data_IF_364880135800
#
_entry.id   IF_364880135800
#
_cell.length_a   1.000
_cell.length_b   1.000
_cell.length_c   1.000
_cell.angle_alpha   90.00
_cell.angle_beta   90.00
_cell.angle_gamma   90.00
#
_symmetry.space_group_name_H-M   'P 1'
#
loop_
_entity.id
_entity.type
_entity.pdbx_description
1 polymer ?
#
# COMPACT_ATOMS: atom_id res chain seq x y z
N UNK A 1 -13.52 0.35 26.33
CA UNK A 1 -13.34 -1.19 26.86
C UNK A 1 -14.51 -1.26 27.79
N UNK A 2 -15.23 -2.69 27.41
CA UNK A 2 -16.77 -3.07 28.49
C UNK A 2 -16.22 -4.31 29.53
N UNK A 3 -15.24 -4.27 30.04
CA UNK A 3 -14.93 -5.29 31.16
C UNK A 3 -15.72 -5.99 32.61
N UNK A 4 -16.55 -4.85 32.87
CA UNK A 4 -17.52 -4.46 33.68
C UNK A 4 -18.78 -5.54 33.03
N UNK A 5 -19.21 -4.61 31.94
CA UNK A 5 -20.71 -5.47 31.45
C UNK A 5 -20.38 -6.88 30.92
N UNK A 6 -18.95 -7.08 30.34
CA UNK A 6 -19.08 -8.36 30.22
C UNK A 6 -18.65 -9.80 30.62
N UNK A 7 -17.87 -8.68 31.65
CA UNK A 7 -18.09 -9.92 33.27
C UNK A 7 -19.68 -9.91 34.06
N UNK A 8 -20.26 -8.85 33.93
CA UNK A 8 -21.75 -8.79 34.24
C UNK A 8 -22.78 -10.01 33.53
N UNK A 9 -22.44 -10.19 32.34
CA UNK A 9 -22.91 -11.45 31.16
C UNK A 9 -22.52 -12.68 31.59
N UNK A 10 -21.24 -12.90 31.95
CA UNK A 10 -21.18 -13.71 32.03
C UNK A 10 -21.46 -14.83 33.66
N UNK A 11 -21.39 -13.58 34.33
CA UNK A 11 -21.81 -14.05 35.91
C UNK A 11 -23.57 -14.45 35.60
N UNK A 12 -23.86 -14.11 34.37
CA UNK A 12 -25.93 -14.42 33.85
C UNK A 12 -25.69 -15.77 33.18
N UNK A 13 -24.27 -16.22 32.37
CA UNK A 13 -24.20 -17.18 31.90
C UNK A 13 -24.26 -18.36 32.89
N UNK A 14 -23.27 -18.01 34.00
CA UNK A 14 -23.31 -19.12 34.79
C UNK A 14 -24.21 -19.24 35.88
N UNK A 15 -25.36 -18.23 36.25
CA UNK A 15 -26.03 -18.42 36.92
C UNK A 15 -27.70 -18.53 36.67
N UNK A 16 -27.60 -18.81 34.98
CA UNK A 16 -28.59 -19.53 34.24
C UNK A 16 -28.15 -21.36 33.45
N UNK A 17 -27.07 -21.29 34.03
CA UNK A 17 -26.51 -23.05 34.16
C UNK A 17 -25.73 -22.86 32.61
N UNK A 18 -25.74 -21.90 32.29
CA UNK A 18 -24.96 -21.95 30.53
C UNK A 18 -23.62 -21.99 30.74
N UNK A 19 -22.53 -21.56 31.80
CA UNK A 19 -21.19 -21.85 31.79
C UNK A 19 -20.95 -22.27 33.04
N UNK A 20 -19.49 -22.83 32.81
CA UNK A 20 -19.48 -23.21 34.21
C UNK A 20 -17.42 -23.01 34.05
N UNK A 21 -16.99 -23.16 35.60
CA UNK A 21 -15.57 -23.08 35.53
C UNK A 21 -14.80 -24.74 35.18
N UNK A 22 -13.94 -24.73 34.16
CA UNK A 22 -13.37 -25.67 33.72
C UNK A 22 -11.57 -25.84 34.57
N UNK A 23 -11.13 -27.04 35.18
CA UNK A 23 -10.10 -27.13 35.62
C UNK A 23 -8.93 -27.78 34.36
N UNK A 24 -9.24 -27.99 33.66
CA UNK A 24 -8.65 -29.17 32.15
C UNK A 24 -7.49 -28.15 31.94
N UNK A 25 -6.34 -28.78 31.67
CA UNK A 25 -5.35 -27.32 30.57
C UNK A 25 -5.86 -27.53 29.54
N UNK A 26 -5.25 -26.54 28.95
CA UNK A 26 -5.53 -26.13 27.56
C UNK A 26 -5.20 -27.20 26.78
N UNK A 27 -4.62 -28.23 26.86
CA UNK A 27 -3.86 -29.29 26.43
C UNK A 27 -5.38 -30.60 25.99
N UNK A 28 -5.92 -30.50 27.59
CA UNK A 28 -6.91 -32.06 27.88
C UNK A 28 -8.41 -31.14 26.93
N UNK A 29 -8.44 -29.74 27.68
CA UNK A 29 -9.36 -29.18 26.90
C UNK A 29 -9.53 -29.47 25.25
N UNK A 30 -8.33 -29.13 24.52
CA UNK A 30 -8.01 -29.61 23.19
C UNK A 30 -8.28 -30.88 22.78
N UNK A 31 -8.22 -31.96 23.38
CA UNK A 31 -8.46 -32.98 23.40
C UNK A 31 -9.49 -33.55 23.72
N UNK A 32 -10.22 -33.42 24.70
CA UNK A 32 -11.76 -33.33 25.02
C UNK A 32 -12.37 -32.74 23.86
N UNK A 33 -12.04 -31.54 23.30
CA UNK A 33 -12.85 -31.10 22.40
C UNK A 33 -12.78 -32.11 21.32
N UNK A 34 -12.35 -33.06 20.56
CA UNK A 34 -12.18 -34.28 19.81
C UNK A 34 -11.69 -33.06 18.73
N UNK A 35 -12.35 -33.31 17.09
CA UNK A 35 -11.69 -33.59 15.80
C UNK A 35 -12.95 -33.33 15.49
N UNK A 36 -13.11 -32.63 13.82
CA UNK A 36 -13.78 -32.56 12.75
C UNK A 36 -14.53 -33.58 12.50
N UNK A 37 -13.47 -34.69 12.62
CA UNK A 37 -14.27 -35.60 12.36
C UNK A 37 -14.93 -36.92 13.76
N UNK A 38 -14.33 -36.93 14.80
CA UNK A 38 -14.73 -37.31 15.98
C UNK A 38 -15.24 -36.37 17.16
N UNK A 39 -16.59 -36.09 17.37
CA UNK A 39 -17.48 -35.77 18.70
C UNK A 39 -16.43 -35.28 19.85
N UNK A 40 -16.60 -34.53 20.33
CA UNK A 40 -16.18 -33.93 21.63
C UNK A 40 -16.23 -34.98 22.54
N UNK A 41 -15.88 -34.40 24.01
CA UNK A 41 -16.54 -35.96 25.31
C UNK A 41 -16.64 -34.52 26.44
N UNK A 42 -17.67 -34.75 27.36
CA UNK A 42 -17.86 -33.56 28.38
C UNK A 42 -16.71 -33.68 29.40
N UNK A 43 -16.54 -32.54 29.83
CA UNK A 43 -15.59 -32.22 30.99
C UNK A 43 -16.37 -32.56 32.26
N UNK A 44 -15.38 -33.24 33.46
CA UNK A 44 -16.05 -33.80 34.63
C UNK A 44 -16.39 -32.73 35.39
N UNK A 45 -16.03 -31.45 34.64
CA UNK A 45 -16.62 -30.14 35.70
C UNK A 45 -17.79 -29.38 35.16
N UNK A 46 -18.38 -30.04 34.31
CA UNK A 46 -19.05 -29.53 33.33
C UNK A 46 -20.54 -29.32 34.16
N UNK A 47 -21.09 -29.99 34.89
CA UNK A 47 -22.15 -30.57 35.73
C UNK A 47 -21.76 -29.50 37.13
N UNK A 48 -20.77 -29.47 37.34
CA UNK A 48 -20.51 -28.31 38.78
C UNK A 48 -21.73 -27.91 39.24
N UNK A 49 -22.41 -27.52 40.61
CA UNK A 49 -23.39 -26.36 40.90
C UNK A 49 -22.67 -24.94 40.31
N UNK A 50 -24.15 -23.88 40.19
CA UNK A 50 -23.91 -23.16 39.93
C UNK A 50 -23.66 -22.31 40.74
N UNK A 51 -23.61 -22.38 42.19
CA UNK A 51 -22.98 -21.90 43.29
C UNK A 51 -21.12 -21.68 43.53
N UNK A 52 -20.86 -22.56 43.17
CA UNK A 52 -19.47 -23.41 42.88
C UNK A 52 -18.79 -22.62 41.99
N UNK A 53 -19.56 -22.89 40.70
CA UNK A 53 -18.95 -22.02 39.40
C UNK A 53 -18.58 -19.78 39.77
N UNK A 54 -19.79 -19.70 40.74
CA UNK A 54 -19.99 -18.21 40.87
C UNK A 54 -18.63 -18.11 41.85
N UNK A 55 -18.40 -18.78 42.89
CA UNK A 55 -17.31 -18.63 43.65
C UNK A 55 -15.73 -18.72 43.14
N UNK A 56 -15.58 -19.45 42.37
CA UNK A 56 -14.88 -19.81 41.36
C UNK A 56 -14.21 -18.88 40.52
N UNK A 57 -15.40 -18.34 39.72
CA UNK A 57 -15.39 -16.93 38.75
C UNK A 57 -15.08 -16.00 39.70
N UNK A 58 -15.22 -15.21 40.84
CA UNK A 58 -15.35 -14.06 41.54
C UNK A 58 -13.57 -14.05 42.20
N UNK A 59 -13.48 -15.89 41.96
CA UNK A 59 -11.83 -16.28 42.87
C UNK A 59 -10.89 -15.74 41.72
N UNK A 60 -11.37 -15.92 40.39
CA UNK A 60 -10.69 -16.04 38.80
C UNK A 60 -10.13 -14.48 38.47
N UNK A 61 -11.36 -13.59 39.15
CA UNK A 61 -11.04 -11.95 38.58
C UNK A 61 -10.26 -11.40 39.59
N UNK A 62 -10.60 -11.58 41.18
CA UNK A 62 -9.64 -11.43 42.35
C UNK A 62 -8.33 -11.81 41.88
N UNK A 63 -7.82 -12.73 40.99
CA UNK A 63 -6.72 -12.95 40.81
C UNK A 63 -5.53 -14.33 41.90
N UNK A 64 -6.54 -15.06 42.12
CA UNK A 64 -6.75 -15.95 43.62
C UNK A 64 -5.54 -17.24 42.80
N UNK A 65 -5.79 -17.44 41.20
CA UNK A 65 -5.23 -18.16 40.59
C UNK A 65 -3.81 -18.07 39.50
N UNK A 66 -3.23 -19.19 39.36
CA UNK A 66 -2.43 -18.65 38.45
C UNK A 66 -2.49 -18.65 36.72
N UNK A 67 -2.48 -18.70 35.97
CA UNK A 67 -2.57 -18.73 34.38
C UNK A 67 -2.72 -19.81 34.05
N UNK A 68 -3.83 -20.08 33.22
CA UNK A 68 -4.13 -21.28 32.63
C UNK A 68 -4.73 -22.23 33.40
N UNK A 69 -4.45 -22.03 34.91
CA UNK A 69 -5.16 -23.38 36.17
C UNK A 69 -7.03 -23.39 35.53
N UNK A 70 -7.25 -21.89 35.69
CA UNK A 70 -9.03 -22.70 35.37
C UNK A 70 -9.37 -21.41 34.12
N UNK A 71 -10.55 -21.80 33.40
CA UNK A 71 -10.90 -21.11 32.28
C UNK A 71 -12.54 -21.25 32.78
N UNK A 72 -13.30 -20.07 31.91
CA UNK A 72 -14.74 -20.12 32.01
C UNK A 72 -15.13 -21.24 30.78
N UNK A 73 -15.75 -21.96 30.57
CA UNK A 73 -16.38 -22.43 28.95
C UNK A 73 -18.11 -21.73 29.52
N UNK A 74 -18.29 -22.09 27.97
CA UNK A 74 -20.11 -22.11 27.69
C UNK A 74 -20.47 -23.38 27.80
N UNK A 75 -21.44 -23.90 28.08
CA UNK A 75 -22.36 -24.89 28.17
C UNK A 75 -22.72 -25.31 26.81
N UNK A 76 -22.67 -25.86 25.89
CA UNK A 76 -23.49 -25.22 24.61
C UNK A 76 -23.61 -27.24 24.00
N UNK A 77 -22.52 -27.58 23.16
CA UNK A 77 -22.92 -29.21 22.67
C UNK A 77 -21.70 -29.42 22.18
N UNK A 78 -20.83 -30.49 23.01
CA UNK A 78 -19.70 -31.36 22.95
C UNK A 78 -19.84 -32.04 21.73
N UNK A 79 -21.06 -32.81 21.19
CA UNK A 79 -21.06 -33.57 19.56
C UNK A 79 -21.56 -32.81 19.04
N UNK A 80 -21.07 -31.64 18.62
CA UNK A 80 -21.93 -30.63 17.74
C UNK A 80 -21.24 -31.05 16.35
N UNK A 81 -21.25 -31.08 15.53
CA UNK A 81 -20.53 -30.88 14.23
C UNK A 81 -19.55 -29.51 14.16
N UNK A 82 -20.03 -28.23 14.51
CA UNK A 82 -19.40 -27.13 14.71
C UNK A 82 -18.52 -26.90 15.63
N UNK A 83 -17.45 -27.31 15.46
CA UNK A 83 -16.39 -27.23 16.52
C UNK A 83 -16.17 -26.22 17.49
N UNK A 84 -16.48 -25.39 16.94
CA UNK A 84 -16.66 -23.50 17.57
C UNK A 84 -17.76 -23.50 19.15
N UNK A 85 -18.56 -24.64 18.51
CA UNK A 85 -20.01 -24.72 19.00
C UNK A 85 -19.64 -25.55 20.37
N UNK A 86 -18.71 -26.67 20.70
CA UNK A 86 -18.36 -27.63 21.38
C UNK A 86 -17.82 -26.62 22.61
N UNK A 87 -18.11 -26.49 24.12
CA UNK A 87 -18.40 -25.91 25.02
C UNK A 87 -16.41 -24.87 25.17
N UNK A 88 -16.89 -24.02 24.11
CA UNK A 88 -15.53 -23.13 24.10
C UNK A 88 -15.79 -22.16 25.01
N UNK A 89 -14.15 -21.65 25.25
CA UNK A 89 -13.51 -20.86 26.68
C UNK A 89 -13.84 -19.20 26.28
N UNK A 90 -14.52 -19.02 27.34
CA UNK A 90 -15.36 -17.49 27.72
C UNK A 90 -14.54 -16.37 27.80
N UNK A 91 -13.69 -17.20 29.15
CA UNK A 91 -12.89 -16.08 29.99
C UNK A 91 -11.55 -16.89 30.06
N UNK A 92 -10.41 -16.48 30.26
CA UNK A 92 -9.37 -17.31 30.77
C UNK A 92 -8.22 -16.74 31.72
N UNK A 93 -7.59 -16.77 32.46
CA UNK A 93 -6.78 -16.32 34.15
C UNK A 93 -5.48 -16.08 32.90
N UNK A 94 -5.50 -14.38 33.31
CA UNK A 94 -3.86 -13.80 32.64
C UNK A 94 -3.89 -12.43 33.68
N UNK A 95 -2.67 -13.06 34.51
CA UNK A 95 -1.78 -11.76 35.03
C UNK A 95 -1.03 -11.28 34.29
N UNK A 96 -1.18 -10.23 33.44
CA UNK A 96 -0.73 -9.35 32.95
C UNK A 96 -1.73 -7.67 33.19
N UNK A 97 -0.85 -6.58 33.12
CA UNK A 97 -1.45 -5.06 33.56
C UNK A 97 -1.73 -4.89 31.99
N UNK A 98 -2.65 -4.32 31.73
CA UNK A 98 -4.08 -3.80 30.46
C UNK A 98 -4.14 -2.03 31.02
N UNK A 99 -3.55 -1.75 29.72
CA UNK A 99 -2.83 -0.25 29.04
C UNK A 99 -3.90 0.83 29.60
N UNK A 100 -5.29 0.47 29.70
CA UNK A 100 -6.52 1.65 30.41
C UNK A 100 -6.87 0.74 31.94
N UNK A 101 -7.18 -0.27 32.15
CA UNK A 101 -7.37 -0.59 33.37
C UNK A 101 -6.43 -1.58 34.33
N UNK A 102 -5.27 -1.41 34.02
CA UNK A 102 -4.06 -1.95 35.04
C UNK A 102 -3.72 -2.99 35.39
N UNK A 103 -3.69 -2.91 36.48
CA UNK A 103 -4.00 -4.34 37.42
C UNK A 103 -5.04 -4.68 37.61
N UNK A 104 -6.35 -4.18 37.46
CA UNK A 104 -7.64 -4.23 38.19
C UNK A 104 -8.17 -5.82 37.51
N UNK A 105 -7.67 -6.05 36.32
CA UNK A 105 -8.93 -7.73 36.01
C UNK A 105 -7.38 -8.71 35.56
N UNK A 106 -7.50 -10.19 36.31
CA UNK A 106 -6.79 -11.17 36.02
C UNK A 106 -7.42 -12.00 35.70
N UNK A 107 -8.76 -11.97 34.82
CA UNK A 107 -8.91 -12.34 33.94
C UNK A 107 -9.33 -11.84 32.47
N UNK A 108 -9.43 -12.57 31.24
CA UNK A 108 -9.96 -11.68 29.96
C UNK A 108 -10.46 -12.94 29.33
N UNK A 109 -11.46 -11.89 28.26
CA UNK A 109 -12.43 -12.73 27.79
C UNK A 109 -11.82 -12.93 25.99
N UNK A 110 -12.03 -14.00 25.91
CA UNK A 110 -11.79 -14.53 24.71
C UNK A 110 -12.59 -13.67 23.34
N UNK A 111 -12.19 -13.67 22.52
CA UNK A 111 -12.41 -12.85 20.75
C UNK A 111 -14.15 -12.70 20.80
N UNK A 112 -14.59 -14.68 20.32
CA UNK A 112 -15.57 -14.63 20.44
C UNK A 112 -17.09 -14.04 21.73
N UNK A 113 -16.60 -14.24 22.89
CA UNK A 113 -17.54 -13.00 23.63
C UNK A 113 -17.20 -11.88 23.24
N UNK A 114 -15.76 -11.30 23.36
CA UNK A 114 -16.14 -9.76 23.57
C UNK A 114 -16.77 -8.92 22.43
N UNK A 115 -15.83 -9.69 21.27
CA UNK A 115 -17.07 -9.02 20.05
C UNK A 115 -18.12 -8.58 19.60
N UNK A 116 -19.09 -9.69 19.73
CA UNK A 116 -20.42 -9.39 19.51
C UNK A 116 -21.33 -8.99 20.49
N UNK A 117 -20.77 -9.07 22.35
CA UNK A 117 -21.32 -8.13 22.91
C UNK A 117 -20.82 -6.88 22.81
N UNK A 118 -19.64 -6.23 22.41
CA UNK A 118 -19.53 -5.05 22.73
C UNK A 118 -19.84 -4.26 21.18
N UNK A 119 -20.33 -4.54 20.59
CA UNK A 119 -21.11 -4.53 19.42
C UNK A 119 -22.45 -4.43 19.63
N UNK A 120 -23.08 -4.96 20.45
CA UNK A 120 -24.24 -4.95 21.35
C UNK A 120 -24.59 -3.92 22.03
N UNK A 121 -23.56 -3.52 23.06
CA UNK A 121 -23.94 -3.04 24.09
C UNK A 121 -23.52 -1.33 22.93
N UNK A 122 -22.36 -1.14 21.91
CA UNK A 122 -22.87 -0.02 21.32
C UNK A 122 -24.02 0.37 20.37
N UNK A 123 -24.67 -0.19 20.29
CA UNK A 123 -25.84 -0.60 19.74
C UNK A 123 -25.74 -0.44 18.14
N UNK A 124 -24.71 -1.20 17.71
CA UNK A 124 -24.10 -1.55 16.36
C UNK A 124 -25.33 -2.36 15.58
N UNK A 125 -26.00 -2.13 14.22
CA UNK A 125 -26.49 -2.99 13.68
C UNK A 125 -25.85 -4.13 13.01
N UNK A 126 -24.78 -3.92 12.57
CA UNK A 126 -23.84 -4.64 11.75
C UNK A 126 -22.70 -5.29 12.30
N UNK A 127 -22.30 -6.44 12.89
CA UNK A 127 -20.65 -6.28 12.78
C UNK A 127 -19.90 -7.15 11.65
N UNK A 128 -18.85 -6.59 11.37
CA UNK A 128 -17.84 -6.77 10.47
C UNK A 128 -16.35 -7.31 11.29
N UNK A 129 -15.98 -8.54 10.58
CA UNK A 129 -14.96 -9.16 10.47
C UNK A 129 -14.50 -10.11 9.08
N UNK A 130 -13.43 -10.92 9.26
CA UNK A 130 -12.68 -11.48 8.39
C UNK A 130 -13.36 -12.86 8.03
N UNK A 131 -13.19 -13.13 7.00
CA UNK A 131 -14.16 -15.06 6.34
C UNK A 131 -14.13 -16.13 7.31
N UNK A 132 -12.24 -16.05 8.05
CA UNK A 132 -11.90 -17.27 9.08
C UNK A 132 -13.08 -17.05 9.97
N UNK A 133 -13.79 -16.01 10.63
CA UNK A 133 -15.24 -16.31 11.63
C UNK A 133 -16.35 -16.67 11.06
N UNK A 134 -16.17 -17.14 9.24
CA UNK A 134 -17.97 -17.47 9.34
C UNK A 134 -18.17 -18.77 10.22
N UNK A 135 -17.29 -19.86 10.28
CA UNK A 135 -18.13 -20.96 10.99
C UNK A 135 -18.28 -20.26 12.53
N UNK A 136 -17.78 -19.34 12.86
CA UNK A 136 -18.22 -18.80 14.54
C UNK A 136 -19.39 -18.20 14.23
N UNK A 137 -19.94 -17.49 13.86
CA UNK A 137 -21.69 -17.27 13.51
C UNK A 137 -22.57 -17.84 14.54
N UNK A 138 -23.08 -19.07 14.61
CA UNK A 138 -23.61 -20.06 15.30
C UNK A 138 -23.25 -19.63 17.02
N UNK A 139 -22.24 -19.59 17.13
CA UNK A 139 -21.32 -19.10 18.24
C UNK A 139 -21.59 -17.69 18.79
N UNK A 140 -21.76 -16.48 17.90
CA UNK A 140 -21.85 -15.34 17.99
C UNK A 140 -23.44 -15.00 18.13
N UNK A 141 -24.41 -15.41 17.77
CA UNK A 141 -25.95 -15.88 17.67
C UNK A 141 -25.96 -16.59 19.10
N UNK A 142 -25.17 -17.26 19.45
CA UNK A 142 -25.47 -18.25 20.51
C UNK A 142 -25.43 -16.93 22.03
N UNK A 143 -24.46 -16.45 22.09
CA UNK A 143 -23.80 -15.64 23.05
C UNK A 143 -25.17 -14.73 23.55
N UNK A 144 -25.82 -14.05 22.11
CA UNK A 144 -26.75 -12.78 22.16
C UNK A 144 -27.73 -13.20 22.96
N UNK A 145 -28.19 -14.26 22.21
CA UNK A 145 -29.50 -15.36 22.97
C UNK A 145 -29.67 -15.54 24.27
N UNK A 146 -28.60 -15.60 24.69
CA UNK A 146 -28.29 -16.41 26.20
C UNK A 146 -27.46 -15.26 27.24
N UNK A 147 -27.78 -13.94 26.64
CA UNK A 147 -27.03 -12.66 27.35
C UNK A 147 -28.54 -11.62 27.37
N UNK A 148 -28.99 -10.57 28.45
CA UNK A 148 -30.02 -9.61 28.12
C UNK A 148 -28.93 -8.50 27.72
N UNK A 149 -28.47 -8.89 26.43
CA UNK A 149 -28.33 -7.74 25.17
C UNK A 149 -29.05 -6.64 24.64
N UNK A 150 -28.33 -5.32 24.56
CA UNK A 150 -29.38 -4.72 24.09
C UNK A 150 -29.90 -4.48 23.14
N UNK A 151 -29.27 -4.93 21.85
CA UNK A 151 -29.52 -5.40 20.83
C UNK A 151 -28.84 -6.60 19.79
N UNK A 152 -29.62 -7.04 19.20
CA UNK A 152 -28.72 -8.52 18.26
C UNK A 152 -27.79 -7.69 16.75
N UNK A 153 -27.00 -7.30 17.04
CA UNK A 153 -25.86 -7.12 15.64
C UNK A 153 -26.06 -8.55 14.95
N UNK A 154 -25.81 -7.92 13.48
CA UNK A 154 -25.95 -9.05 12.54
C UNK A 154 -24.70 -9.30 11.92
N UNK A 155 -23.70 -10.46 12.15
CA UNK A 155 -22.66 -10.98 11.71
C UNK A 155 -22.38 -10.91 10.65
N UNK A 156 -21.13 -10.27 9.74
CA UNK A 156 -20.92 -10.29 8.88
C UNK A 156 -19.47 -10.38 7.94
N UNK A 157 -19.36 -11.32 7.36
CA UNK A 157 -17.16 -11.38 7.24
C UNK A 157 -17.32 -11.53 5.66
N UNK A 158 -16.28 -10.97 5.54
CA UNK A 158 -15.52 -10.76 4.18
C UNK A 158 -14.48 -11.38 3.65
N UNK A 159 -13.66 -12.09 2.50
CA UNK A 159 -12.97 -12.54 2.00
C UNK A 159 -11.51 -11.19 2.67
N UNK A 160 -10.34 -11.82 2.48
CA UNK A 160 -9.14 -10.86 2.69
C UNK A 160 -8.90 -10.42 0.71
N UNK A 161 -8.57 -9.12 0.21
CA UNK A 161 -8.07 -8.67 -0.94
C UNK A 161 -6.83 -8.72 -0.47
N UNK A 162 -5.72 -10.24 -1.17
CA UNK A 162 -4.27 -10.51 -1.22
C UNK A 162 -3.99 -9.80 -2.71
N UNK A 163 -2.72 -8.99 -2.44
CA UNK A 163 -2.22 -8.38 -4.12
C UNK A 163 -0.88 -9.18 -4.53
N UNK A 164 -0.73 -9.50 -5.23
CA UNK A 164 0.05 -9.85 -6.06
C UNK A 164 1.75 -9.44 -6.33
N UNK A 165 3.01 -10.00 -5.70
CA UNK A 165 3.94 -8.95 -5.86
C UNK A 165 4.00 -9.07 -4.57
N UNK A 166 3.29 -9.09 -3.38
CA UNK A 166 3.66 -8.67 -1.94
C UNK A 166 3.52 -9.56 -1.08
N UNK A 167 3.55 -9.49 0.04
CA UNK A 167 3.55 -9.98 1.21
C UNK A 167 2.09 -9.18 2.50
N UNK A 168 0.92 -9.90 2.56
CA UNK A 168 -0.05 -9.07 3.63
C UNK A 168 0.18 -9.85 5.34
N UNK A 169 0.63 -10.35 5.55
CA UNK A 169 0.90 -10.68 6.58
C UNK A 169 1.98 -10.19 7.28
N UNK A 170 1.33 -9.58 9.10
CA UNK A 170 1.90 -8.66 9.81
C UNK A 170 3.22 -9.42 9.98
N UNK A 171 3.21 -10.65 10.31
CA UNK A 171 4.70 -11.72 10.86
C UNK A 171 5.65 -10.92 9.84
N UNK A 172 5.08 -11.54 8.72
CA UNK A 172 6.13 -11.25 7.63
C UNK A 172 6.63 -10.02 7.55
N UNK A 173 6.00 -9.08 7.31
CA UNK A 173 6.30 -7.58 6.95
C UNK A 173 7.06 -6.80 8.22
N UNK A 174 6.46 -7.69 9.50
CA UNK A 174 7.60 -7.33 10.47
C UNK A 174 9.13 -8.01 10.41
N UNK A 175 9.51 -9.19 9.82
CA UNK A 175 10.65 -10.00 9.37
C UNK A 175 11.36 -9.00 8.37
N UNK A 176 10.83 -8.37 7.03
CA UNK A 176 11.28 -7.59 6.68
C UNK A 176 11.91 -6.49 7.11
N UNK A 177 11.15 -5.99 8.04
CA UNK A 177 11.34 -4.59 8.88
C UNK A 177 12.61 -4.91 10.10
N UNK A 178 12.60 -5.84 10.76
CA UNK A 178 13.48 -6.56 11.58
C UNK A 178 14.61 -6.25 11.10
N UNK A 179 14.78 -7.39 9.65
CA UNK A 179 15.80 -7.41 9.31
C UNK A 179 16.64 -6.84 8.37
N UNK A 180 16.00 -5.53 8.55
CA UNK A 180 16.35 -4.26 7.65
C UNK A 180 16.26 -4.56 6.02
N UNK A 181 15.83 -5.25 5.47
CA UNK A 181 15.22 -5.25 4.04
C UNK A 181 14.15 -4.18 3.29
N UNK A 182 13.54 -3.79 4.13
CA UNK A 182 13.21 -2.44 3.78
C UNK A 182 13.35 -1.27 4.97
N UNK A 183 13.19 -0.20 5.14
CA UNK A 183 13.37 0.80 5.56
C UNK A 183 12.25 1.03 6.97
N UNK A 184 11.46 0.20 7.30
CA UNK A 184 10.47 0.43 7.92
C UNK A 184 8.92 0.29 7.98
N UNK A 185 8.49 0.07 8.32
CA UNK A 185 7.04 0.24 8.34
C UNK A 185 6.09 1.28 6.84
N UNK A 186 6.56 2.45 7.18
CA UNK A 186 6.47 3.17 5.92
C UNK A 186 6.99 2.92 4.45
N UNK A 187 8.26 2.35 4.66
CA UNK A 187 9.11 2.06 3.21
C UNK A 187 7.53 2.43 2.10
N UNK A 188 7.76 2.95 0.76
CA UNK A 188 6.98 3.28 -0.17
C UNK A 188 7.40 1.65 -0.68
N UNK A 189 7.59 0.64 -0.61
CA UNK A 189 7.32 -0.85 -1.51
C UNK A 189 6.53 -1.35 -0.13
N UNK A 190 6.42 -1.25 0.93
CA UNK A 190 5.55 -1.96 1.79
C UNK A 190 3.83 -2.00 1.21
N UNK A 191 2.91 -2.63 1.19
CA UNK A 191 1.48 -2.35 1.33
C UNK A 191 1.08 -2.44 2.33
N UNK A 192 1.36 -1.66 2.69
CA UNK A 192 0.56 -0.92 4.59
C UNK A 192 0.05 0.89 4.50
N UNK A 193 -0.74 0.56 4.79
CA UNK A 193 -1.37 2.21 4.97
C UNK A 193 -0.08 3.67 4.91
N UNK A 194 1.14 3.00 5.72
CA UNK A 194 1.53 3.90 5.90
C UNK A 194 2.94 4.24 4.55
N UNK A 195 3.31 3.17 4.25
CA UNK A 195 4.20 3.15 3.01
C UNK A 195 3.26 3.36 1.44
N UNK A 196 1.74 2.81 1.42
CA UNK A 196 1.08 3.24 0.28
C UNK A 196 1.39 4.83 0.65
N UNK A 197 0.24 5.44 1.79
CA UNK A 197 0.79 6.94 1.65
C UNK A 197 1.69 7.34 1.39
N UNK A 198 3.12 7.47 2.11
CA UNK A 198 4.63 7.77 1.60
C UNK A 198 4.80 8.46 -0.08
N UNK A 199 4.27 6.38 -0.68
CA UNK A 199 4.49 6.59 -1.85
C UNK A 199 3.82 7.29 -3.15
N UNK A 200 2.55 8.07 -2.35
CA UNK A 200 1.59 9.49 -2.84
C UNK A 200 0.37 8.28 -3.08
N UNK A 201 0.39 7.25 -2.78
CA UNK A 201 -1.38 7.12 -3.29
C UNK A 201 -2.55 7.99 -2.39
N UNK A 202 -2.85 7.95 -3.57
CA UNK A 202 -4.42 8.78 -2.75
C UNK A 202 -5.52 7.83 -1.81
N UNK A 203 -6.14 8.56 -0.82
CA UNK A 203 -7.32 7.65 0.04
C UNK A 203 -8.26 7.74 -1.25
N UNK A 204 -8.54 8.42 -2.14
CA UNK A 204 -9.75 8.01 -3.00
C UNK A 204 -9.47 7.19 -4.43
N UNK A 205 -8.20 7.10 -4.86
CA UNK A 205 -7.52 5.87 -5.55
C UNK A 205 -8.11 4.80 -4.61
N UNK A 206 -7.57 4.43 -3.58
CA UNK A 206 -7.96 3.26 -2.64
C UNK A 206 -9.00 2.66 -2.57
N UNK A 207 -10.24 3.72 -2.08
CA UNK A 207 -11.59 3.72 -2.28
C UNK A 207 -11.98 3.19 -3.55
N UNK A 208 -11.58 4.34 -5.04
CA UNK A 208 -11.79 3.78 -5.99
C UNK A 208 -11.83 2.42 -6.23
N UNK A 209 -10.80 1.46 -6.01
CA UNK A 209 -10.07 0.47 -6.16
C UNK A 209 -11.03 -0.53 -5.35
N UNK A 210 -11.34 -0.30 -4.28
CA UNK A 210 -12.05 -1.15 -3.35
C UNK A 210 -13.34 -1.50 -3.86
N UNK A 211 -14.11 -0.47 -4.24
CA UNK A 211 -15.62 -0.24 -4.83
C UNK A 211 -15.69 -1.07 -6.12
N UNK A 212 -14.86 -0.56 -6.62
CA UNK A 212 -14.51 -1.97 -8.43
C UNK A 212 -14.58 -3.23 -7.73
N UNK A 213 -13.95 -3.51 -6.86
CA UNK A 213 -13.11 -5.06 -6.78
C UNK A 213 -14.70 -5.36 -5.68
N UNK A 214 -15.18 -4.57 -5.10
CA UNK A 214 -16.97 -5.13 -4.04
C UNK A 214 -16.41 -5.68 -3.15
N UNK A 215 -17.32 -6.39 -2.35
CA UNK A 215 -16.84 -7.43 -1.25
C UNK A 215 -17.18 -8.46 -1.70
N UNK A 216 -16.41 -9.76 -1.16
CA UNK A 216 -16.52 -11.22 -1.59
C UNK A 216 -16.43 -12.31 -0.27
N UNK A 217 -16.81 -13.19 -0.76
CA UNK A 217 -16.74 -14.51 0.53
C UNK A 217 -15.33 -15.23 0.08
N UNK A 218 -15.20 -14.90 -1.39
CA UNK A 218 -13.68 -15.81 -1.76
C UNK A 218 -12.82 -15.15 -1.82
N UNK A 219 -11.60 -15.41 -1.56
CA UNK A 219 -10.05 -15.95 -1.37
C UNK A 219 -9.41 -15.50 -2.41
N UNK A 220 -9.19 -14.15 -2.95
CA UNK A 220 -8.52 -13.84 -4.27
C UNK A 220 -7.13 -13.55 -4.00
N UNK A 221 -6.46 -13.09 -5.50
CA UNK A 221 -5.20 -12.74 -5.46
C UNK A 221 -5.56 -11.72 -6.42
N UNK A 222 -5.34 -10.12 -6.51
CA UNK A 222 -5.94 -9.27 -7.05
C UNK A 222 -4.77 -8.50 -7.37
N UNK A 223 -4.46 -8.39 -8.78
CA UNK A 223 -3.24 -7.98 -9.76
C UNK A 223 -3.28 -6.12 -9.01
N UNK A 224 -1.89 -6.31 -8.71
CA UNK A 224 -1.16 -5.02 -8.17
C UNK A 224 -1.72 -4.03 -9.72
N UNK A 225 -1.47 -4.22 -10.89
CA UNK A 225 -1.46 -3.31 -11.44
C UNK A 225 -2.96 -2.45 -11.70
N UNK A 226 -4.41 -3.37 -11.20
CA UNK A 226 -5.44 -3.26 -11.20
C UNK A 226 -5.47 -1.45 -9.68
N UNK A 227 -4.40 -2.18 -8.85
CA UNK A 227 -4.86 -0.94 -7.56
C UNK A 227 -3.72 0.08 -8.40
N UNK A 228 -2.55 0.17 -8.92
CA UNK A 228 -1.95 1.11 -10.04
C UNK A 228 -2.96 1.77 -10.89
N UNK A 229 -3.55 0.93 -11.84
CA UNK A 229 -5.17 1.58 -12.56
C UNK A 229 -5.63 2.53 -11.57
N UNK A 230 -6.12 2.37 -10.31
CA UNK A 230 -7.04 3.35 -9.91
C UNK A 230 -6.10 4.63 -9.27
N UNK A 231 -5.19 4.50 -9.15
CA UNK A 231 -4.07 5.48 -9.01
C UNK A 231 -3.76 6.52 -10.37
N UNK A 232 -3.36 5.90 -11.56
CA UNK A 232 -3.08 6.87 -12.58
C UNK A 232 -4.53 7.48 -12.96
N UNK A 233 -5.40 6.91 -12.85
CA UNK A 233 -6.78 7.22 -13.08
C UNK A 233 -7.34 8.19 -12.09
N UNK A 234 -6.99 8.05 -11.10
CA UNK A 234 -7.45 9.90 -10.02
C UNK A 234 -6.57 10.69 -10.04
N UNK A 235 -5.01 10.42 -10.14
CA UNK A 235 -4.12 11.16 -10.62
C UNK A 235 -3.94 11.67 -11.79
N UNK A 236 -4.42 11.26 -12.81
CA UNK A 236 -4.27 11.76 -14.43
C UNK A 236 -5.64 12.89 -13.86
N UNK A 237 -6.67 12.79 -13.55
CA UNK A 237 -7.19 14.51 -13.47
C UNK A 237 -7.05 15.29 -12.54
N UNK A 238 -6.04 15.02 -11.01
CA UNK A 238 -5.51 15.93 -10.57
C UNK A 238 -4.32 16.38 -10.35
N UNK A 239 -3.57 15.53 -11.12
CA UNK A 239 -1.61 16.37 -10.74
C UNK A 239 -1.45 16.71 -11.76
N UNK A 240 -0.88 18.00 -11.56
CA UNK A 240 -0.40 19.05 -12.17
C UNK A 240 0.44 18.53 -12.78
N UNK A 241 0.92 18.70 -14.26
CA UNK A 241 1.64 18.48 -15.29
C UNK A 241 3.36 19.48 -15.33
N UNK A 242 4.32 18.47 -15.27
CA UNK A 242 5.88 19.13 -15.24
C UNK A 242 6.61 18.62 -15.94
N UNK A 243 7.78 19.20 -15.99
CA UNK A 243 8.76 18.87 -17.01
C UNK A 243 9.99 18.22 -15.48
N UNK A 244 10.64 16.95 -16.29
CA UNK A 244 11.40 16.61 -15.05
C UNK A 244 12.61 15.97 -16.07
N UNK A 245 13.99 15.73 -15.79
CA UNK A 245 14.52 15.11 -16.91
C UNK A 245 15.32 14.02 -15.75
N UNK A 246 15.42 13.03 -15.98
CA UNK A 246 16.05 11.68 -15.09
C UNK A 246 17.05 11.19 -15.24
N UNK A 247 18.13 11.26 -16.35
CA UNK A 247 18.96 10.90 -16.82
C UNK A 247 19.54 12.07 -17.95
N UNK A 248 20.39 13.11 -17.31
CA UNK A 248 20.29 14.34 -18.04
C UNK A 248 21.44 14.14 -19.10
N UNK A 249 21.12 14.59 -20.37
CA UNK A 249 22.15 14.99 -21.40
C UNK A 249 21.96 16.55 -21.81
N UNK A 250 23.20 17.61 -21.94
CA UNK A 250 23.01 18.65 -22.26
C UNK A 250 22.61 18.77 -23.63
N UNK A 251 22.15 19.63 -23.73
CA UNK A 251 21.86 20.19 -25.19
C UNK A 251 21.92 21.85 -25.43
N UNK A 252 22.78 22.21 -26.02
CA UNK A 252 23.30 23.44 -26.14
C UNK A 252 22.95 24.53 -27.45
N UNK A 253 21.89 25.36 -27.20
CA UNK A 253 21.14 26.02 -28.54
C UNK A 253 21.71 27.11 -28.80
N UNK A 254 22.62 26.54 -29.75
CA UNK A 254 24.08 27.41 -30.64
C UNK A 254 23.66 28.85 -31.00
N UNK A 255 21.88 29.37 -31.56
CA UNK A 255 21.47 30.71 -32.10
C UNK A 255 20.91 31.06 -31.07
N UNK A 256 20.56 30.42 -29.92
CA UNK A 256 20.25 31.21 -28.55
C UNK A 256 21.04 32.17 -28.17
N UNK A 257 20.41 33.56 -27.67
CA UNK A 257 21.56 34.58 -27.07
C UNK A 257 21.93 34.08 -25.45
N UNK A 258 23.20 34.33 -25.46
CA UNK A 258 24.08 34.06 -24.02
C UNK A 258 23.63 34.68 -22.91
N UNK A 259 23.14 34.61 -21.86
CA UNK A 259 22.57 35.10 -20.86
C UNK A 259 21.05 35.75 -20.68
N UNK A 260 20.56 34.83 -21.81
CA UNK A 260 19.16 35.27 -21.62
C UNK A 260 18.40 34.14 -21.55
N UNK A 261 16.80 34.82 -21.12
CA UNK A 261 15.61 33.37 -20.78
C UNK A 261 14.88 33.93 -21.50
N UNK A 262 14.24 33.17 -22.08
CA UNK A 262 12.32 32.85 -22.57
C UNK A 262 11.54 32.39 -21.67
N UNK A 263 10.72 32.96 -21.41
CA UNK A 263 9.88 32.87 -20.45
C UNK A 263 8.68 32.39 -20.91
N UNK A 264 8.29 30.82 -21.11
CA UNK A 264 6.87 30.66 -22.21
C UNK A 264 6.29 29.98 -21.27
N UNK A 265 4.85 29.98 -21.38
CA UNK A 265 3.72 29.93 -20.77
C UNK A 265 3.38 28.26 -21.46
N UNK A 266 3.34 27.20 -20.18
CA UNK A 266 2.39 26.04 -19.85
C UNK A 266 1.68 25.66 -19.54
N UNK A 267 0.58 25.03 -20.28
CA UNK A 267 -0.57 24.76 -18.66
C UNK A 267 -0.16 23.62 -18.04
N UNK A 268 -0.92 24.05 -16.73
CA UNK A 268 -0.52 23.06 -15.70
C UNK A 268 -0.88 22.03 -16.20
N UNK A 269 -2.86 21.77 -16.48
CA UNK A 269 -3.29 20.61 -16.58
C UNK A 269 -3.64 20.56 -18.38
N UNK A 270 -3.96 19.58 -19.05
CA UNK A 270 -4.12 20.08 -20.97
C UNK A 270 -5.68 19.66 -20.71
N UNK A 271 -6.34 19.26 -19.66
CA UNK A 271 -7.79 19.07 -19.62
C UNK A 271 -8.86 19.76 -18.89
N UNK A 272 -7.61 20.37 -18.15
CA UNK A 272 -8.34 21.47 -16.58
C UNK A 272 -7.71 23.17 -16.93
N UNK A 273 -8.64 23.76 -17.84
CA UNK A 273 -7.94 25.25 -17.95
C UNK A 273 -7.83 26.10 -16.34
N UNK A 274 -9.22 25.24 -15.39
CA UNK A 274 -9.34 26.08 -14.63
C UNK A 274 -7.82 26.16 -13.98
N UNK A 275 -6.79 24.90 -13.30
CA UNK A 275 -5.27 24.90 -12.85
C UNK A 275 -5.06 25.90 -13.46
N UNK A 276 -5.03 26.89 -14.72
CA UNK A 276 -4.15 28.01 -15.34
C UNK A 276 -2.76 27.39 -15.96
N UNK A 277 -1.88 28.26 -15.98
CA UNK A 277 -0.66 28.22 -16.58
C UNK A 277 0.49 28.39 -15.68
N UNK A 278 1.68 27.77 -16.28
CA UNK A 278 3.05 28.19 -15.61
C UNK A 278 3.99 28.71 -15.98
N UNK A 279 4.91 29.32 -15.84
CA UNK A 279 6.05 29.69 -16.21
C UNK A 279 7.48 28.74 -16.61
N UNK A 280 8.19 28.41 -17.94
CA UNK A 280 8.57 27.32 -18.32
C UNK A 280 9.94 28.30 -18.79
N UNK A 281 10.97 28.14 -18.02
CA UNK A 281 12.20 29.11 -18.73
C UNK A 281 13.07 28.18 -19.64
N UNK A 282 13.34 28.92 -20.54
CA UNK A 282 13.80 29.00 -21.69
C UNK A 282 15.49 29.58 -21.61
N UNK A 283 16.40 28.29 -21.94
CA UNK A 283 17.89 28.92 -21.56
C UNK A 283 18.60 28.50 -22.97
N UNK A 284 20.00 29.10 -22.99
CA UNK A 284 20.86 28.99 -23.92
C UNK A 284 21.43 27.03 -24.15
N UNK A 285 21.24 26.93 -22.69
CA UNK A 285 21.49 25.30 -22.02
C UNK A 285 20.80 24.69 -21.68
N UNK A 286 20.18 23.82 -22.24
CA UNK A 286 18.58 22.74 -21.46
C UNK A 286 19.26 21.35 -21.17
N UNK A 287 18.63 20.68 -20.13
CA UNK A 287 18.50 18.89 -19.99
C UNK A 287 17.48 18.43 -21.09
N UNK A 288 17.69 17.40 -21.61
CA UNK A 288 16.69 16.69 -21.80
C UNK A 288 17.03 14.96 -21.10
N UNK A 289 16.03 14.06 -21.57
CA UNK A 289 16.49 12.79 -21.31
C UNK A 289 17.60 11.73 -21.78
N UNK A 290 18.65 11.43 -21.88
CA UNK A 290 19.71 10.85 -22.18
C UNK A 290 19.28 9.53 -23.57
N UNK A 291 18.02 9.24 -23.35
CA UNK A 291 17.37 8.18 -23.80
C UNK A 291 16.04 8.66 -25.20
N UNK A 292 16.30 10.19 -25.40
CA UNK A 292 15.20 10.82 -26.46
C UNK A 292 16.66 11.04 -27.18
N UNK A 293 17.83 10.93 -27.42
CA UNK A 293 18.58 10.86 -28.55
C UNK A 293 19.65 9.67 -28.84
N UNK A 294 19.94 9.33 -30.08
CA UNK A 294 20.48 8.38 -30.57
C UNK A 294 20.89 8.85 -31.67
N UNK A 295 22.43 7.80 -32.00
CA UNK A 295 23.36 8.38 -32.96
C UNK A 295 22.85 7.81 -34.47
N UNK A 296 22.85 6.50 -33.89
CA UNK A 296 22.32 5.03 -35.03
C UNK A 296 20.89 4.56 -34.71
N UNK A 297 20.18 5.60 -35.19
CA UNK A 297 18.88 5.29 -34.19
C UNK A 297 17.67 4.02 -35.23
N UNK A 298 16.85 2.79 -34.80
CA UNK A 298 16.36 2.14 -35.43
C UNK A 298 15.27 3.20 -35.96
N UNK A 299 14.73 2.48 -37.14
CA UNK A 299 13.42 2.92 -38.41
C UNK A 299 12.56 3.89 -37.63
N UNK A 300 12.04 3.02 -36.46
CA UNK A 300 10.33 4.01 -35.58
C UNK A 300 10.77 4.87 -34.11
N UNK A 301 12.53 5.42 -34.53
CA UNK A 301 13.18 6.05 -33.74
C UNK A 301 12.54 7.70 -33.79
N UNK A 302 11.50 8.04 -33.02
CA UNK A 302 10.86 9.45 -33.24
C UNK A 302 11.48 10.42 -32.28
N UNK A 303 12.78 10.77 -32.22
CA UNK A 303 13.23 11.38 -31.04
C UNK A 303 14.71 12.02 -31.63
N UNK A 304 15.36 12.93 -30.70
CA UNK A 304 16.41 13.25 -31.23
C UNK A 304 17.64 12.56 -31.76
N UNK A 305 18.07 12.92 -33.47
CA UNK A 305 19.18 12.44 -33.60
C UNK A 305 19.75 13.00 -34.28
N UNK A 306 21.28 12.51 -35.48
CA UNK A 306 22.03 13.43 -36.06
C UNK A 306 21.17 14.19 -36.99
N UNK A 307 21.04 15.54 -37.38
CA UNK A 307 20.51 16.38 -38.56
C UNK A 307 18.92 15.78 -38.24
N UNK A 308 18.39 15.32 -37.40
CA UNK A 308 17.22 15.28 -37.29
C UNK A 308 16.05 16.33 -36.63
N UNK A 309 15.04 16.57 -36.22
CA UNK A 309 14.46 17.86 -35.89
C UNK A 309 13.18 17.18 -34.76
N UNK A 310 13.43 17.81 -33.95
CA UNK A 310 12.21 16.98 -32.67
C UNK A 310 11.61 18.61 -32.15
N UNK A 311 10.31 18.78 -31.32
CA UNK A 311 9.76 19.75 -30.93
C UNK A 311 10.22 19.62 -29.09
N UNK A 312 10.51 20.40 -28.81
CA UNK A 312 10.88 20.59 -27.70
C UNK A 312 9.21 21.58 -26.70
N UNK A 313 8.49 20.38 -25.61
CA UNK A 313 7.42 20.12 -25.02
C UNK A 313 7.02 21.99 -25.08
N UNK A 314 5.86 22.72 -25.53
CA UNK A 314 5.98 23.95 -25.09
C UNK A 314 6.58 24.98 -25.46
N UNK A 315 7.50 24.78 -26.54
CA UNK A 315 9.20 25.56 -27.40
C UNK A 315 8.87 25.27 -28.34
N UNK A 316 10.11 25.01 -29.03
CA UNK A 316 10.30 25.60 -30.75
C UNK A 316 10.58 24.07 -31.20
N UNK A 317 10.99 23.96 -32.36
CA UNK A 317 11.61 22.97 -33.07
C UNK A 317 13.34 23.24 -32.92
N UNK A 318 13.61 22.17 -32.89
CA UNK A 318 15.24 21.97 -33.12
C UNK A 318 15.69 21.12 -33.50
N UNK A 319 16.27 21.21 -34.11
CA UNK A 319 17.57 20.29 -35.07
C UNK A 319 18.79 20.19 -34.13
N UNK A 320 19.43 19.03 -34.44
CA UNK A 320 20.60 18.55 -33.89
C UNK A 320 21.56 18.64 -34.77
N UNK A 321 22.61 19.07 -35.07
CA UNK A 321 23.72 19.78 -35.65
C UNK A 321 25.03 18.90 -35.65
N UNK A 322 25.20 18.86 -34.04
CA UNK A 322 26.75 18.27 -33.82
C UNK A 322 26.41 17.57 -32.50
N UNK A 323 27.03 16.55 -32.70
CA UNK A 323 27.61 15.59 -31.04
C UNK A 323 28.57 15.78 -30.37
N UNK A 324 28.50 16.32 -29.36
CA UNK A 324 30.58 16.49 -28.55
C UNK A 324 30.19 15.15 -27.51
N UNK A 325 31.47 14.46 -27.39
CA UNK A 325 31.83 13.74 -26.81
C UNK A 325 32.99 13.93 -25.75
N UNK A 326 33.29 12.76 -24.71
CA UNK A 326 34.51 12.99 -24.02
C UNK A 326 35.28 12.03 -24.78
N UNK A 327 36.65 11.78 -23.91
CA UNK A 327 37.55 10.81 -24.40
C UNK A 327 37.63 9.32 -24.49
N UNK A 328 36.15 8.79 -23.89
CA UNK A 328 35.51 8.02 -23.48
C UNK A 328 34.48 7.27 -24.74
N UNK A 329 34.11 8.43 -25.36
CA UNK A 329 33.32 8.26 -26.49
C UNK A 329 31.65 8.70 -25.94
N UNK A 330 31.68 9.02 -24.47
CA UNK A 330 30.41 9.57 -23.95
C UNK A 330 29.88 10.50 -24.31
N UNK A 331 28.68 10.54 -24.75
CA UNK A 331 28.19 12.07 -25.15
C UNK A 331 27.71 12.78 -23.77
N UNK A 332 28.42 13.91 -24.57
CA UNK A 332 28.90 14.98 -22.98
C UNK A 332 27.87 16.04 -23.04
N UNK A 333 27.40 16.52 -24.73
CA UNK A 333 26.61 17.58 -25.06
C UNK A 333 25.85 17.68 -26.45
N UNK A 334 24.80 18.06 -26.89
CA UNK A 334 24.32 18.55 -28.28
C UNK A 334 24.12 19.73 -28.40
N UNK A 335 25.34 20.13 -29.53
CA UNK A 335 24.74 21.32 -30.28
C UNK A 335 23.77 21.06 -31.04
N UNK A 336 22.22 22.28 -30.74
CA UNK A 336 21.35 22.46 -31.51
C UNK A 336 20.94 23.88 -32.23
N UNK A 337 20.00 24.22 -33.24
CA UNK A 337 19.61 24.79 -33.81
C UNK A 337 18.24 24.82 -33.45
N UNK A 338 17.41 25.80 -33.02
CA UNK A 338 16.06 25.95 -32.75
C UNK A 338 15.33 27.19 -33.78
N UNK A 339 13.91 26.92 -34.46
CA UNK A 339 13.56 27.75 -35.18
C UNK A 339 12.73 28.33 -34.36
N UNK A 340 12.93 30.24 -34.50
CA UNK A 340 12.01 30.77 -33.76
C UNK A 340 10.43 30.96 -33.91
N UNK A 341 10.27 30.56 -35.32
CA UNK A 341 9.30 30.58 -36.13
C UNK A 341 8.03 29.84 -35.96
N UNK A 342 8.48 28.53 -35.07
CA UNK A 342 8.13 27.32 -34.71
C UNK A 342 6.90 27.17 -32.93
N UNK A 343 7.46 28.55 -32.60
CA UNK A 343 6.99 28.51 -31.09
C UNK A 343 5.08 28.31 -31.48
N UNK A 344 4.96 28.30 -30.25
CA UNK A 344 3.10 28.30 -30.21
C UNK A 344 2.84 29.32 -30.16
N UNK A 345 1.74 29.67 -30.90
CA UNK A 345 1.27 31.02 -31.75
C UNK A 345 1.98 32.01 -32.37
N UNK A 346 2.78 31.35 -32.95
CA UNK A 346 4.03 32.02 -34.14
C UNK A 346 3.20 31.16 -35.31
N UNK A 347 3.55 31.76 -36.67
CA UNK A 347 2.86 31.25 -37.88
C UNK A 347 3.54 30.03 -38.06
N UNK A 348 5.02 29.29 -38.00
CA UNK A 348 5.26 27.87 -37.94
C UNK A 348 5.03 27.30 -37.31
N UNK A 349 3.82 27.51 -35.66
CA UNK A 349 3.60 26.96 -34.61
C UNK A 349 3.13 25.35 -35.13
N UNK A 350 2.01 25.48 -36.53
CA UNK A 350 1.68 23.89 -36.94
C UNK A 350 2.28 23.36 -37.95
N UNK A 351 3.38 23.68 -37.64
CA UNK A 351 4.86 22.49 -38.70
C UNK A 351 4.86 21.58 -37.63
N UNK A 352 4.33 20.51 -38.58
CA UNK A 352 4.58 19.26 -37.83
C UNK A 352 5.99 18.39 -38.07
N UNK A 353 6.43 17.66 -36.65
CA UNK A 353 7.34 16.78 -36.16
C UNK A 353 7.15 15.85 -35.57
N UNK A 354 7.53 14.26 -35.81
CA UNK A 354 7.46 13.17 -35.59
C UNK A 354 7.57 13.04 -34.00
N UNK A 355 8.48 13.61 -33.59
CA UNK A 355 9.14 13.49 -31.88
C UNK A 355 8.92 15.13 -31.02
N UNK A 356 8.08 14.65 -29.82
CA UNK A 356 8.52 15.74 -28.78
C UNK A 356 8.43 15.09 -28.21
N UNK A 357 9.73 16.23 -27.56
CA UNK A 357 10.24 15.73 -26.10
C UNK A 357 10.50 16.58 -24.93
N UNK A 358 10.44 16.28 -24.08
CA UNK A 358 10.36 17.30 -22.54
C UNK A 358 11.62 17.85 -22.01
N UNK A 359 12.21 18.66 -21.80
CA UNK A 359 13.40 19.56 -21.37
C UNK A 359 13.21 20.16 -20.25
N UNK A 360 14.17 20.62 -19.52
CA UNK A 360 14.73 21.58 -18.54
C UNK A 360 15.56 22.51 -18.52
N UNK A 361 15.69 23.53 -18.39
CA UNK A 361 16.43 24.78 -18.10
C UNK A 361 18.16 24.52 -17.31
N UNK A 362 18.71 24.32 -18.10
CA UNK A 362 20.42 24.28 -16.65
C UNK A 362 20.61 25.38 -15.82
N UNK A 363 20.49 26.69 -16.54
CA UNK A 363 19.97 27.57 -15.55
C UNK A 363 19.08 27.63 -14.54
N UNK A 364 18.09 27.67 -14.92
CA UNK A 364 16.90 27.48 -13.94
C UNK A 364 16.67 25.75 -13.09
N UNK A 365 16.67 24.62 -13.61
CA UNK A 365 16.49 23.59 -13.51
C UNK A 365 17.16 23.42 -11.74
N UNK A 366 15.80 22.93 -11.24
CA UNK A 366 17.12 22.18 -9.74
C UNK A 366 17.41 20.67 -9.68
N UNK A 367 17.96 20.44 -8.93
CA UNK A 367 18.55 18.54 -8.90
C UNK A 367 17.81 18.77 -8.25
N UNK A 368 17.08 16.72 -7.78
CA UNK A 368 16.52 16.36 -6.76
C UNK A 368 16.87 14.84 -6.45
N UNK A 369 16.45 14.07 -5.47
CA UNK A 369 16.31 12.64 -5.55
C UNK A 369 15.39 12.20 -6.11
N UNK A 370 15.31 11.11 -6.91
CA UNK A 370 14.36 10.55 -7.51
C UNK A 370 14.27 9.08 -6.65
N UNK A 371 13.41 8.21 -6.42
CA UNK A 371 13.05 6.88 -5.85
C UNK A 371 12.39 6.81 -6.97
N UNK A 372 12.69 5.45 -7.54
CA UNK A 372 11.91 4.63 -8.68
C UNK A 372 11.51 3.51 -7.79
N UNK A 373 10.54 3.57 -7.49
CA UNK A 373 9.72 2.24 -6.32
C UNK A 373 8.98 1.23 -7.37
N UNK A 374 9.21 0.08 -7.08
CA UNK A 374 8.51 -1.07 -7.88
C UNK A 374 8.13 -2.30 -7.13
N UNK A 375 7.87 -3.54 -7.96
CA UNK A 375 7.10 -4.81 -6.90
C UNK A 375 8.26 -4.88 -5.79
N UNK A 376 8.13 -5.16 -4.63
CA UNK A 376 8.82 -5.71 -3.53
C UNK A 376 9.23 -6.76 -3.88
N UNK A 377 8.65 -7.97 -4.47
CA UNK A 377 8.68 -9.13 -5.01
C UNK A 377 8.88 -9.62 -6.50
N UNK A 378 9.58 -10.56 -6.66
CA UNK A 378 9.84 -11.33 -8.18
C UNK A 378 9.09 -11.95 -8.85
N UNK A 379 8.03 -12.76 -7.83
CA UNK A 379 7.00 -13.49 -8.09
C UNK A 379 5.74 -13.55 -7.54
N UNK A 380 4.47 -13.35 -8.23
CA UNK A 380 3.09 -12.83 -7.88
C UNK A 380 2.93 -13.26 -6.43
N UNK A 381 3.18 -14.53 -6.28
CA UNK A 381 2.70 -15.21 -4.79
C UNK A 381 4.22 -15.57 -4.23
N UNK A 382 4.60 -14.87 -3.42
CA UNK A 382 5.83 -15.38 -2.54
C UNK A 382 5.48 -16.53 -1.91
N UNK A 383 4.63 -16.83 -0.89
CA UNK A 383 4.16 -17.76 0.30
C UNK A 383 3.82 -18.90 -0.69
N UNK A 384 3.50 -18.73 -1.37
CA UNK A 384 3.12 -20.25 -2.72
C UNK A 384 3.84 -20.74 -2.81
N UNK A 385 5.18 -20.65 -2.67
CA UNK A 385 6.49 -21.28 -2.82
C UNK A 385 6.81 -22.27 -2.37
N UNK A 386 6.49 -23.96 -2.43
CA UNK A 386 6.83 -24.64 -1.40
C UNK A 386 8.27 -25.13 -1.10
N UNK A 387 8.62 -25.00 0.16
CA UNK A 387 9.79 -25.57 0.33
C UNK A 387 11.19 -24.26 -0.12
N UNK A 388 10.45 -23.24 -0.40
CA UNK A 388 11.49 -21.71 -0.45
C UNK A 388 11.56 -20.42 0.42
N UNK A 389 12.05 -20.15 1.23
CA UNK A 389 11.63 -18.88 1.66
C UNK A 389 11.44 -17.54 0.70
N UNK A 390 10.26 -16.59 1.51
CA UNK A 390 9.84 -15.84 0.86
C UNK A 390 10.88 -15.08 0.45
N UNK A 391 11.78 -14.34 1.42
CA UNK A 391 12.56 -13.74 1.02
C UNK A 391 13.66 -13.79 -0.08
N UNK A 392 13.99 -14.86 -0.36
CA UNK A 392 14.41 -15.58 -1.66
C UNK A 392 14.10 -14.47 -3.17
N UNK A 393 12.41 -14.23 -2.96
CA UNK A 393 11.86 -13.30 -4.37
C UNK A 393 12.11 -12.18 -3.70
N UNK A 394 12.50 -11.56 -3.06
CA UNK A 394 13.09 -10.12 -2.91
C UNK A 394 13.81 -9.51 -4.38
N UNK A 395 12.83 -8.64 -5.11
CA UNK A 395 13.13 -8.00 -6.27
C UNK A 395 14.86 -6.76 -5.64
N UNK A 396 15.53 -6.94 -6.01
CA UNK A 396 16.75 -6.37 -5.87
C UNK A 396 16.52 -4.83 -6.62
N UNK A 397 16.06 -4.63 -7.96
CA UNK A 397 15.50 -3.17 -8.46
C UNK A 397 13.84 -2.95 -8.13
N UNK A 398 13.53 -3.18 -6.79
CA UNK A 398 12.29 -2.95 -6.25
C UNK A 398 12.81 -1.21 -5.72
N UNK A 399 13.89 -0.93 -5.29
CA UNK A 399 13.98 0.55 -5.81
C UNK A 399 15.21 1.22 -5.80
N UNK A 400 15.39 1.73 -7.19
CA UNK A 400 16.62 2.41 -7.72
C UNK A 400 16.19 4.21 -7.09
N UNK A 401 17.55 4.26 -6.81
CA UNK A 401 17.55 5.78 -6.64
C UNK A 401 18.54 6.54 -7.40
N UNK A 402 17.86 7.69 -8.48
CA UNK A 402 18.59 8.69 -9.04
C UNK A 402 18.65 9.88 -8.52
N UNK A 403 20.28 10.50 -7.97
CA UNK A 403 20.88 11.52 -7.72
C UNK A 403 20.29 13.00 -7.96
N UNK A 404 20.81 12.76 -9.16
CA UNK A 404 21.11 14.26 -10.25
C UNK A 404 19.61 14.52 -10.84
N UNK A 405 18.83 13.89 -10.30
CA UNK A 405 17.86 14.47 -11.78
C UNK A 405 16.92 15.73 -11.57
N UNK A 406 17.27 16.49 -13.00
CA UNK A 406 16.71 17.96 -12.85
C UNK A 406 15.22 18.37 -13.01
N UNK A 407 14.96 19.27 -12.48
CA UNK A 407 13.32 19.12 -12.09
C UNK A 407 13.06 20.60 -12.20
N UNK A 408 11.53 21.33 -12.90
CA UNK A 408 11.61 22.55 -13.15
C UNK A 408 11.46 23.43 -11.44
N UNK A 409 11.67 24.53 -11.45
CA UNK A 409 11.92 24.98 -9.82
C UNK A 409 10.48 24.66 -9.06
N UNK A 410 9.40 25.35 -9.22
CA UNK A 410 8.33 25.12 -8.92
C UNK A 410 8.25 23.38 -8.34
N UNK A 411 8.76 22.38 -9.12
CA UNK A 411 8.79 21.30 -7.97
C UNK A 411 9.67 20.99 -7.11
N UNK A 412 11.05 21.67 -7.23
CA UNK A 412 11.77 21.56 -6.01
C UNK A 412 11.38 21.99 -5.00
N UNK A 413 10.73 23.01 -4.88
CA UNK A 413 9.81 24.31 -3.70
C UNK A 413 8.55 23.56 -3.70
N UNK A 414 8.17 22.49 -3.72
CA UNK A 414 6.89 21.60 -3.08
C UNK A 414 7.08 21.26 -2.09
N UNK A 415 5.95 21.21 -0.80
CA UNK A 415 5.29 21.01 -0.03
C UNK A 415 5.53 19.25 0.46
N UNK A 416 5.79 18.36 1.24
CA UNK A 416 6.13 17.52 1.27
C UNK A 416 4.36 16.42 1.11
N UNK A 417 4.11 15.48 0.44
CA UNK A 417 2.76 14.80 -0.62
C UNK A 417 2.76 15.73 -1.54
N UNK A 418 3.15 16.61 -1.98
CA UNK A 418 3.08 17.30 -2.82
C UNK A 418 2.67 16.34 -4.20
N UNK A 419 2.16 16.14 -5.49
CA UNK A 419 2.67 15.48 -6.37
C UNK A 419 2.24 15.98 -8.01
N UNK A 420 2.97 15.14 -8.65
CA UNK A 420 3.00 15.72 -9.86
C UNK A 420 2.89 14.56 -11.23
N UNK A 421 2.78 14.72 -12.14
CA UNK A 421 3.02 14.15 -13.57
C UNK A 421 4.42 14.73 -14.04
N UNK A 422 5.25 14.26 -14.31
CA UNK A 422 5.80 14.37 -14.92
C UNK A 422 5.94 13.83 -16.50
N UNK A 423 6.18 14.50 -17.12
CA UNK A 423 5.51 14.47 -18.89
C UNK A 423 6.06 13.32 -19.62
N UNK A 424 6.00 12.46 -20.07
CA UNK A 424 6.13 11.28 -20.56
C UNK A 424 7.08 10.11 -19.57
N UNK A 425 7.01 10.38 -18.68
CA UNK A 425 7.76 9.59 -17.23
C UNK A 425 6.67 8.99 -16.38
N UNK A 426 5.89 9.64 -15.70
CA UNK A 426 4.92 9.10 -14.74
C UNK A 426 4.75 10.29 -13.64
N UNK A 427 4.03 9.75 -12.76
CA UNK A 427 3.22 10.58 -11.73
C UNK A 427 4.21 10.15 -10.33
N UNK A 428 4.97 11.25 -9.43
CA UNK A 428 5.35 11.30 -8.16
C UNK A 428 5.08 12.45 -7.37
N UNK A 429 5.92 12.03 -6.17
CA UNK A 429 5.13 12.60 -5.22
C UNK A 429 6.33 12.81 -4.20
N UNK A 430 6.67 14.54 -3.82
CA UNK A 430 7.41 14.50 -2.61
C UNK A 430 7.17 13.71 -1.00
N UNK A 431 8.67 12.85 -1.39
CA UNK A 431 8.45 12.21 0.25
C UNK A 431 8.09 13.16 1.46
N UNK A 432 7.25 12.53 1.91
CA UNK A 432 7.09 13.41 3.84
C UNK A 432 7.84 12.97 4.63
N UNK A 433 9.15 12.39 4.62
CA UNK A 433 9.90 11.86 5.87
C UNK A 433 11.26 12.64 5.28
N UNK A 434 11.59 12.38 4.26
CA UNK A 434 13.26 12.61 3.78
C UNK A 434 13.42 13.74 3.11
N UNK A 435 12.02 14.33 2.48
CA UNK A 435 12.75 15.70 2.17
C UNK A 435 12.63 16.33 3.22
N UNK A 436 13.80 17.58 2.23
CA UNK A 436 14.16 19.02 3.62
C UNK A 436 14.36 19.66 2.50
N UNK A 437 14.58 20.83 3.19
CA UNK A 437 14.42 22.28 2.80
C UNK A 437 15.89 22.37 1.97
N UNK A 438 15.74 22.69 0.04
CA UNK A 438 17.30 22.43 -0.65
C UNK A 438 17.76 20.56 -0.25
N UNK A 439 16.91 19.76 -0.25
CA UNK A 439 16.83 18.41 -0.62
C UNK A 439 15.56 17.76 -1.07
N UNK A 440 14.83 18.35 -1.77
CA UNK A 440 13.92 17.62 -2.10
C UNK A 440 14.02 15.96 -2.75
N UNK A 441 13.01 14.86 -1.79
CA UNK A 441 13.06 13.66 -2.51
C UNK A 441 11.97 13.36 -3.08
N UNK A 442 11.53 12.95 -4.12
CA UNK A 442 10.44 12.40 -5.08
C UNK A 442 10.13 10.99 -5.21
N UNK A 443 9.49 10.26 -4.67
CA UNK A 443 8.95 8.88 -5.39
C UNK A 443 7.84 8.78 -6.27
N UNK A 444 8.27 7.75 -7.24
CA UNK A 444 7.77 7.22 -8.25
C UNK A 444 6.59 6.69 -7.42
N UNK A 445 5.35 7.10 -7.90
CA UNK A 445 3.95 6.95 -7.73
C UNK A 445 3.48 5.39 -8.07
N UNK A 446 3.12 6.13 -9.71
CA UNK A 446 3.19 4.61 -10.66
C UNK A 446 3.56 5.63 -12.11
N UNK A 447 3.90 4.38 -12.81
CA UNK A 447 4.31 4.77 -14.55
C UNK A 447 2.94 5.41 -15.14
N UNK A 448 3.17 6.45 -16.13
CA UNK A 448 2.11 6.70 -16.63
C UNK A 448 0.96 5.47 -17.80
N UNK A 449 1.37 4.02 -17.72
CA UNK A 449 1.39 3.23 -17.99
C UNK A 449 1.84 1.48 -17.55
N UNK A 450 0.93 0.56 -17.50
CA UNK A 450 1.25 -0.59 -17.13
C UNK A 450 2.13 -1.02 -18.07
N UNK A 451 3.34 -0.79 -17.22
CA UNK A 451 5.13 -0.99 -17.82
C UNK A 451 5.26 -3.19 -17.24
N UNK A 452 4.47 -3.25 -16.31
CA UNK A 452 4.44 -4.40 -15.60
C UNK A 452 4.35 -5.46 -16.34
N UNK A 453 2.99 -5.48 -17.20
CA UNK A 453 2.66 -6.53 -17.76
C UNK A 453 3.66 -6.71 -18.90
N UNK A 454 4.41 -5.66 -19.46
CA UNK A 454 5.65 -6.07 -20.34
C UNK A 454 6.92 -7.17 -20.37
N UNK A 455 6.74 -6.61 -18.85
CA UNK A 455 8.16 -7.35 -17.99
C UNK A 455 7.51 -8.97 -17.86
N UNK A 456 6.78 -8.78 -17.14
CA UNK A 456 5.83 -10.41 -16.76
C UNK A 456 5.83 -11.16 -18.81
N UNK A 457 5.92 -10.71 -19.47
CA UNK A 457 5.62 -11.15 -20.52
C UNK A 457 6.86 -11.59 -21.31
N UNK A 458 7.97 -10.75 -20.95
CA UNK A 458 9.07 -10.72 -21.34
C UNK A 458 9.91 -11.95 -20.15
N UNK A 459 9.94 -11.88 -18.67
CA UNK A 459 10.10 -13.40 -17.87
C UNK A 459 9.50 -14.10 -18.47
N UNK A 460 8.17 -14.44 -18.48
CA UNK A 460 7.30 -15.86 -18.93
C UNK A 460 7.97 -16.30 -20.32
N UNK A 461 8.55 -15.80 -21.35
CA UNK A 461 9.15 -15.95 -22.89
C UNK A 461 11.31 -16.47 -22.15
N UNK A 462 11.42 -15.84 -21.30
CA UNK A 462 12.61 -15.84 -20.69
C UNK A 462 13.14 -17.30 -19.74
N UNK A 463 12.21 -17.44 -19.24
CA UNK A 463 11.93 -18.84 -18.78
C UNK A 463 11.04 -19.77 -19.43
N UNK A 464 11.19 -20.24 -20.90
CA UNK A 464 11.21 -21.39 -21.81
C UNK A 464 11.92 -21.92 -23.10
N UNK A 465 12.79 -20.94 -22.06
CA UNK A 465 14.64 -20.71 -23.30
C UNK A 465 15.29 -21.49 -22.06
#
# INVERSE_FOLDING_TARGET
DYFQQLYEYALHLIKTGKAYVEELSAEEIREYRGTLKEPGRESPYRDRPVEENLDLFERMKAGEFADGTLALRARIDMASPNINMRDPVVYRIRNASHHRTGDEWHIYPMYDWAHGISDAIEGLTHSLCTLEFEDHRPLYDWFLDNIPAPCHPRQIEFARGNLDYTVMSKRRLRELVEEGLVNGWDDPRMPTLAGLRRRGFTPEAIRAFWTEMGVSKADSIISMGVLENAVRNDLNVRAPRTMAVLDPVKVVLTNFPEGETEWLEAPVHPQDEAMGTRKVALTREIWIERGDFMEDPPRKFFRMKPGGEVRLRNAFIVQCNDVIKDEQGEITELHCTFDPDTRSGMPGASRKVKGTIHWVSAEHGRPVEIRLCDRLFTVPNPLGEKGRDYREFLNPHSLDVIQNAIVEPHVADGAAGDFYQFERTGYFCHDNVDSKPGRPVLNRIVTLRDSWARIEKEMAQAGKN
#
